data_IF_934339711594
#
_entry.id   IF_934339711594
#
_cell.length_a   1.000
_cell.length_b   1.000
_cell.length_c   1.000
_cell.angle_alpha   90.00
_cell.angle_beta   90.00
_cell.angle_gamma   90.00
#
_symmetry.space_group_name_H-M   'P 1'
#
loop_
_entity.id
_entity.type
_entity.pdbx_description
1 polymer ?
#
# COMPACT_ATOMS: atom_id res chain seq x y z
N UNK A 1 23.45 3.10 8.37
CA UNK A 1 22.90 4.28 8.58
C UNK A 1 22.49 4.44 10.08
N UNK A 2 22.41 5.58 10.25
CA UNK A 2 22.16 6.22 11.79
C UNK A 2 20.97 5.99 12.08
N UNK A 3 20.42 5.70 13.39
CA UNK A 3 19.04 5.61 13.39
C UNK A 3 17.92 7.01 13.55
N UNK A 4 18.56 8.57 13.05
CA UNK A 4 18.17 9.48 12.80
C UNK A 4 18.04 9.41 11.24
N UNK A 5 18.73 8.84 10.58
CA UNK A 5 18.74 8.45 8.89
C UNK A 5 17.79 7.78 8.93
N UNK A 6 17.48 6.69 9.77
CA UNK A 6 16.05 5.53 9.11
C UNK A 6 14.80 6.26 9.66
N UNK A 7 15.27 7.07 10.57
CA UNK A 7 13.16 8.30 10.91
C UNK A 7 13.34 9.12 10.03
N UNK A 8 14.46 9.70 9.58
CA UNK A 8 14.50 10.73 8.16
C UNK A 8 13.54 10.05 6.80
N UNK A 9 13.68 9.39 6.71
CA UNK A 9 13.44 8.31 5.18
C UNK A 9 11.82 8.07 5.43
N UNK A 10 11.73 7.82 6.83
CA UNK A 10 10.37 7.44 7.74
C UNK A 10 9.59 8.43 7.73
N UNK A 11 9.86 9.36 7.87
CA UNK A 11 9.26 10.75 7.63
C UNK A 11 8.56 11.67 6.33
N UNK A 12 9.66 11.13 5.55
CA UNK A 12 9.32 11.71 4.10
C UNK A 12 8.25 10.39 3.47
N UNK A 13 8.40 9.27 3.57
CA UNK A 13 7.63 8.57 3.41
C UNK A 13 5.99 8.88 3.77
N UNK A 14 6.06 9.08 5.14
CA UNK A 14 4.66 9.36 5.58
C UNK A 14 3.83 10.44 5.05
N UNK A 15 4.94 11.71 4.74
CA UNK A 15 4.55 12.95 4.05
C UNK A 15 3.98 12.12 2.18
N UNK A 16 4.70 11.68 1.82
CA UNK A 16 3.97 10.83 0.47
C UNK A 16 2.98 9.97 0.58
N UNK A 17 2.68 8.92 1.77
CA UNK A 17 2.00 8.36 1.59
C UNK A 17 0.67 9.12 2.26
N UNK A 18 0.29 9.91 3.08
CA UNK A 18 -0.10 11.17 3.45
C UNK A 18 -1.02 11.41 2.23
N UNK A 19 -0.09 12.22 1.35
CA UNK A 19 -0.57 12.82 0.46
C UNK A 19 -1.30 12.07 -0.38
N UNK A 20 -1.14 11.05 -1.23
CA UNK A 20 -1.81 9.82 -1.74
C UNK A 20 -2.84 9.36 -1.33
N UNK A 21 -2.87 9.69 0.29
CA UNK A 21 -4.32 9.18 0.97
C UNK A 21 -5.48 10.61 0.70
N UNK A 22 -4.58 11.67 0.33
CA UNK A 22 -5.38 13.45 0.12
C UNK A 22 -6.20 13.00 -0.93
N UNK A 23 -5.15 12.21 -2.16
CA UNK A 23 -5.57 12.04 -3.92
C UNK A 23 -6.47 11.33 -3.91
N UNK A 24 -6.78 10.32 -2.76
CA UNK A 24 -7.80 9.66 -3.38
C UNK A 24 -7.44 7.93 -3.60
N UNK A 25 -6.21 7.68 -3.89
CA UNK A 25 -5.30 6.41 -4.35
C UNK A 25 -4.98 5.93 -3.36
N UNK A 26 -4.62 6.22 -1.96
CA UNK A 26 -4.77 5.48 -0.56
C UNK A 26 -6.02 5.26 -0.27
N UNK A 27 -6.48 4.28 -0.23
CA UNK A 27 -8.22 3.83 0.41
C UNK A 27 -7.97 4.17 2.13
N UNK A 28 -6.83 3.63 2.47
CA UNK A 28 -6.33 3.09 3.96
C UNK A 28 -5.25 3.07 4.39
N UNK A 29 -4.59 3.17 5.39
CA UNK A 29 -2.91 3.23 5.43
C UNK A 29 -2.86 2.78 6.90
N UNK A 30 -1.64 1.97 7.57
CA UNK A 30 -1.84 1.55 8.20
C UNK A 30 -0.14 1.05 9.18
N UNK A 31 -0.04 1.90 10.21
CA UNK A 31 1.34 1.04 11.02
C UNK A 31 1.44 -0.58 11.60
N UNK A 32 2.41 -0.94 10.96
CA UNK A 32 2.20 -2.34 11.95
C UNK A 32 3.00 -2.04 13.37
N UNK A 33 2.58 -2.24 14.23
CA UNK A 33 3.32 -1.90 15.49
C UNK A 33 4.15 -2.85 15.71
N UNK A 34 5.83 -2.34 16.22
CA UNK A 34 6.43 -3.21 16.47
C UNK A 34 7.38 -3.39 15.19
N UNK A 35 6.90 -3.51 13.93
CA UNK A 35 7.85 -3.62 12.90
C UNK A 35 8.26 -2.68 11.64
N UNK A 36 9.29 -2.77 10.76
CA UNK A 36 9.30 -1.67 9.87
C UNK A 36 8.52 -1.95 8.78
N UNK A 37 7.81 -2.20 9.01
CA UNK A 37 6.04 -2.19 8.22
C UNK A 37 4.78 -1.34 8.06
N UNK A 38 4.35 -1.18 6.92
CA UNK A 38 3.12 -0.33 6.74
C UNK A 38 1.97 -1.63 6.09
N UNK A 39 0.69 -1.29 5.93
CA UNK A 39 -0.20 -1.92 5.62
C UNK A 39 -1.09 -1.35 4.61
N UNK A 40 -1.15 -0.88 3.44
CA UNK A 40 -1.64 -0.12 2.35
C UNK A 40 -3.18 -0.58 1.79
N UNK A 41 -4.11 -0.01 1.94
CA UNK A 41 -4.96 -0.25 1.08
C UNK A 41 -5.50 0.49 -0.25
N UNK A 42 -4.72 0.56 -1.39
CA UNK A 42 -4.79 1.67 -2.48
C UNK A 42 -5.78 0.94 -3.77
N UNK A 43 -6.11 1.94 -4.46
CA UNK A 43 -7.59 2.03 -5.50
C UNK A 43 -6.79 2.30 -6.57
N UNK A 44 -6.05 1.57 -7.72
CA UNK A 44 -5.23 2.01 -8.79
C UNK A 44 -6.36 1.28 -9.87
N UNK A 45 -6.08 1.80 -11.29
CA UNK A 45 -6.59 1.31 -12.48
C UNK A 45 -6.43 -0.06 -12.71
N UNK A 46 -4.57 0.25 -12.73
CA UNK A 46 -4.32 -1.25 -13.55
C UNK A 46 -2.93 -1.58 -11.89
N UNK A 47 -2.49 -2.62 -12.69
CA UNK A 47 -1.14 -3.42 -11.89
C UNK A 47 -0.27 -2.45 -12.15
N UNK A 48 0.39 -2.07 -13.38
CA UNK A 48 1.02 -1.19 -14.02
C UNK A 48 1.25 0.36 -13.51
N UNK A 49 -0.04 1.09 -12.63
CA UNK A 49 0.21 2.09 -11.82
C UNK A 49 0.62 2.04 -10.75
N UNK A 50 0.62 0.88 -9.72
CA UNK A 50 0.92 0.36 -8.31
C UNK A 50 2.59 0.31 -8.80
N UNK A 51 3.01 -0.62 -9.40
CA UNK A 51 4.55 -0.39 -10.16
C UNK A 51 4.95 0.78 -9.98
N UNK A 52 4.52 2.18 -10.30
CA UNK A 52 4.97 2.89 -11.11
C UNK A 52 4.71 3.79 -9.50
N UNK A 53 3.82 4.00 -8.61
CA UNK A 53 3.72 4.47 -7.71
C UNK A 53 4.64 4.06 -6.26
N UNK A 54 5.23 2.65 -6.54
CA UNK A 54 5.89 2.04 -5.67
C UNK A 54 7.47 2.37 -6.35
N UNK A 55 7.78 2.72 -7.73
CA UNK A 55 8.74 2.94 -7.75
C UNK A 55 9.35 4.61 -6.87
N UNK A 56 8.01 5.41 -6.80
CA UNK A 56 8.23 6.83 -6.79
C UNK A 56 8.32 7.30 -5.41
N UNK A 57 8.18 6.06 -4.43
CA UNK A 57 8.61 5.99 -2.66
C UNK A 57 9.51 6.51 -2.36
N UNK A 58 9.56 7.18 -1.40
CA UNK A 58 11.28 7.81 -1.09
C UNK A 58 11.76 6.56 -0.75
N UNK A 59 11.37 5.61 0.05
CA UNK A 59 11.96 4.67 1.20
C UNK A 59 12.31 3.42 -0.27
N UNK A 60 11.64 3.66 -1.02
CA UNK A 60 11.99 2.53 -2.85
C UNK A 60 13.00 3.26 -3.17
N UNK A 61 13.25 4.52 -3.72
CA UNK A 61 14.71 4.98 -4.28
C UNK A 61 15.79 5.29 -3.19
N UNK A 62 15.75 5.35 -1.85
CA UNK A 62 16.51 5.61 -0.69
C UNK A 62 17.07 4.05 -0.33
N UNK A 63 16.72 3.40 -0.18
CA UNK A 63 16.50 1.65 0.27
C UNK A 63 16.54 0.66 -0.74
N UNK A 64 16.13 0.87 -1.50
CA UNK A 64 16.23 -0.06 -2.43
C UNK A 64 15.76 -1.26 -2.02
N UNK A 65 16.89 -2.57 -2.58
CA UNK A 65 17.08 -4.38 -1.78
C UNK A 65 16.32 -4.67 -0.59
N UNK A 66 16.37 -3.07 0.49
CA UNK A 66 16.12 -3.25 1.43
C UNK A 66 14.60 -3.02 1.68
N UNK A 67 14.25 -2.99 0.77
CA UNK A 67 12.00 -2.93 0.92
C UNK A 67 11.89 -4.02 0.34
N UNK A 68 10.77 -4.45 1.14
CA UNK A 68 10.36 -5.84 0.55
C UNK A 68 8.57 -5.51 0.53
N UNK A 69 8.50 -5.47 -0.36
CA UNK A 69 6.48 -5.59 -0.81
C UNK A 69 5.65 -6.68 -1.22
N UNK A 70 4.53 -6.86 -0.45
CA UNK A 70 3.81 -7.98 -0.49
C UNK A 70 3.02 -7.55 -1.35
N UNK A 71 2.08 -7.66 -2.57
CA UNK A 71 1.09 -6.85 -3.02
C UNK A 71 -0.07 -8.47 -2.86
N UNK A 72 -1.36 -7.87 -3.04
CA UNK A 72 -2.41 -8.51 -2.73
C UNK A 72 -3.52 -8.45 -3.25
N UNK A 73 -4.06 -8.54 -4.76
CA UNK A 73 -5.45 -7.90 -5.02
C UNK A 73 -6.74 -8.52 -3.76
N UNK A 74 -7.34 -7.47 -4.12
CA UNK A 74 -8.55 -7.62 -2.90
C UNK A 74 -10.06 -7.06 -4.47
N UNK A 75 -11.36 -7.73 -3.36
CA UNK A 75 -11.76 -7.73 -4.43
C UNK A 75 -13.11 -7.30 -3.04
N UNK A 76 -14.42 -6.48 -3.87
CA UNK A 76 -15.38 -6.00 -2.77
C UNK A 76 -16.13 -7.38 -2.21
N UNK A 77 -16.16 -7.23 -1.22
CA UNK A 77 -16.71 -8.65 -0.63
C UNK A 77 -18.39 -8.78 -0.27
N UNK A 78 -18.90 -7.48 -0.94
CA UNK A 78 -20.08 -7.00 -1.44
C UNK A 78 -20.53 -8.24 -3.06
N UNK A 79 -19.63 -8.00 -3.62
CA UNK A 79 -19.88 -8.91 -4.55
C UNK A 79 -19.23 -10.23 -4.65
N UNK A 80 -18.69 -10.76 -4.13
CA UNK A 80 -18.12 -12.00 -3.38
C UNK A 80 -19.91 -12.30 -3.43
N UNK A 81 -20.18 -12.08 -2.05
CA UNK A 81 -21.66 -12.54 -1.34
C UNK A 81 -22.94 -12.58 -2.48
N UNK A 82 -22.69 -11.70 -3.38
CA UNK A 82 -23.62 -12.17 -4.43
C UNK A 82 -23.41 -12.94 -5.15
N UNK A 83 -22.49 -13.54 -5.98
CA UNK A 83 -22.14 -14.66 -6.43
C UNK A 83 -22.06 -15.89 -5.55
N UNK A 84 -21.93 -16.10 -4.25
CA UNK A 84 -22.28 -16.87 -3.36
C UNK A 84 -23.45 -17.34 -3.51
N UNK A 85 -24.75 -16.57 -3.28
CA UNK A 85 -25.65 -16.28 -3.44
C UNK A 85 -26.69 -16.75 -4.66
N UNK A 86 -26.08 -16.61 -5.53
CA UNK A 86 -26.51 -16.51 -7.22
C UNK A 86 -25.79 -18.23 -7.33
N UNK A 87 -24.87 -19.29 -7.04
CA UNK A 87 -24.81 -20.14 -7.04
C UNK A 87 -25.01 -21.27 -6.08
N UNK A 88 -26.39 -20.60 -5.00
CA UNK A 88 -26.78 -21.73 -4.27
C UNK A 88 -28.10 -21.99 -4.59
N UNK A 89 -28.62 -21.34 -5.83
CA UNK A 89 -29.88 -21.08 -6.55
C UNK A 89 -29.90 -21.74 -7.77
N UNK A 90 -28.87 -22.70 -8.39
CA UNK A 90 -28.15 -23.22 -9.20
C UNK A 90 -28.36 -25.09 -8.58
#
# INVERSE_FOLDING_TARGET
MAQQGLLGVWAEEANAALGAKSAGVVVDLWKVVGERKVLVIADVETPDDLDRILFDLPIMQKMGHLVQVDVKSLRRYEDFAEDVKERLGR
#
